data_IF_895699532323
#
_entry.id   IF_895699532323
#
_cell.length_a   1.000
_cell.length_b   1.000
_cell.length_c   1.000
_cell.angle_alpha   90.00
_cell.angle_beta   90.00
_cell.angle_gamma   90.00
#
_symmetry.space_group_name_H-M   'P 1'
#
loop_
_entity.id
_entity.type
_entity.pdbx_description
1 polymer ?
#
# COMPACT_ATOMS: atom_id res chain seq x y z
N UNK A 1 -17.01 21.62 -5.44
CA UNK A 1 -17.10 21.07 -6.89
C UNK A 1 -15.64 21.90 -6.51
N UNK A 2 -14.17 20.56 -7.41
CA UNK A 2 -13.17 20.59 -6.56
C UNK A 2 -12.44 20.43 -5.39
N UNK A 3 -11.44 19.92 -4.96
CA UNK A 3 -10.93 19.35 -3.59
C UNK A 3 -10.71 20.69 -3.15
N UNK A 4 -11.12 20.78 -1.65
CA UNK A 4 -10.97 21.48 -0.36
C UNK A 4 -10.14 21.19 0.02
N UNK A 5 -8.99 22.19 0.08
CA UNK A 5 -7.50 21.99 1.24
C UNK A 5 -7.79 23.06 2.12
N UNK A 6 -7.56 22.17 3.09
CA UNK A 6 -7.98 23.55 4.32
C UNK A 6 -6.29 22.94 5.81
N UNK A 7 -5.29 22.20 4.63
CA UNK A 7 -3.64 21.90 5.51
C UNK A 7 -3.02 22.98 6.20
N UNK A 8 -3.79 24.14 6.08
CA UNK A 8 -3.22 25.38 7.14
C UNK A 8 -3.96 25.10 8.57
N UNK A 9 -5.42 24.89 8.60
CA UNK A 9 -5.76 24.34 10.03
C UNK A 9 -4.89 23.15 10.85
N UNK A 10 -4.63 23.39 12.09
CA UNK A 10 -4.19 22.80 13.24
C UNK A 10 -5.24 22.21 14.00
N UNK A 11 -6.90 22.79 14.31
CA UNK A 11 -7.51 21.99 15.08
C UNK A 11 -8.83 22.56 14.43
N UNK A 12 -9.47 21.59 14.50
CA UNK A 12 -11.00 21.45 14.42
C UNK A 12 -12.12 21.06 14.83
N UNK A 13 -12.84 21.44 15.48
CA UNK A 13 -14.42 21.38 15.89
C UNK A 13 -15.19 20.91 15.36
N UNK A 14 -16.18 19.56 16.10
CA UNK A 14 -17.09 18.58 15.50
C UNK A 14 -17.90 19.27 14.22
N UNK A 15 -18.45 20.85 15.07
CA UNK A 15 -19.26 21.56 14.24
C UNK A 15 -18.73 21.65 13.25
N UNK A 16 -17.59 22.38 12.47
CA UNK A 16 -17.05 22.77 11.40
C UNK A 16 -16.90 21.20 10.91
N UNK A 17 -16.54 20.42 11.58
CA UNK A 17 -16.54 19.23 10.25
C UNK A 17 -17.27 18.47 9.67
N UNK A 18 -18.34 18.73 10.66
CA UNK A 18 -19.72 17.53 10.11
C UNK A 18 -20.44 19.06 8.91
N UNK A 19 -19.93 20.46 8.75
CA UNK A 19 -20.32 20.96 7.92
C UNK A 19 -19.70 21.02 6.68
N UNK A 20 -18.13 20.74 6.94
CA UNK A 20 -17.40 20.29 6.10
C UNK A 20 -17.27 19.31 5.07
N UNK A 21 -17.95 18.23 5.90
CA UNK A 21 -18.13 17.10 5.48
C UNK A 21 -19.16 16.86 4.41
N UNK A 22 -20.01 18.10 4.45
CA UNK A 22 -20.76 17.81 2.76
C UNK A 22 -20.89 18.21 1.61
N UNK A 23 -19.28 18.18 1.70
CA UNK A 23 -18.94 18.82 0.24
C UNK A 23 -18.22 17.65 -0.49
N UNK A 24 -18.56 17.81 -1.52
CA UNK A 24 -18.79 16.60 -2.35
C UNK A 24 -17.23 15.91 -3.31
N UNK A 25 -16.24 16.63 -3.24
CA UNK A 25 -15.09 16.32 -3.83
C UNK A 25 -14.13 16.15 -2.10
N UNK A 26 -12.68 15.65 -2.81
CA UNK A 26 -11.59 15.33 -1.29
C UNK A 26 -11.62 16.95 -0.45
N UNK A 27 -11.56 16.66 0.82
CA UNK A 27 -11.24 17.38 1.42
C UNK A 27 -10.03 17.01 2.53
N UNK A 28 -8.73 17.66 2.26
CA UNK A 28 -7.72 17.80 3.09
C UNK A 28 -7.56 18.81 4.28
N UNK A 29 -7.23 17.95 5.04
CA UNK A 29 -6.72 18.46 6.27
C UNK A 29 -5.17 18.24 7.05
N UNK A 30 -4.45 18.07 6.08
CA UNK A 30 -2.99 17.83 6.62
C UNK A 30 -2.18 18.65 7.70
N UNK A 31 -3.06 19.76 8.23
CA UNK A 31 -2.56 20.11 9.21
C UNK A 31 -2.68 20.12 10.57
N UNK A 32 -3.81 19.38 10.79
CA UNK A 32 -4.40 18.48 12.01
C UNK A 32 -3.38 17.77 12.43
N UNK A 33 -2.93 17.92 13.47
CA UNK A 33 -1.54 16.90 14.14
C UNK A 33 -2.55 15.96 15.28
N UNK A 34 -3.46 16.15 15.59
CA UNK A 34 -4.62 15.29 16.64
C UNK A 34 -6.13 15.47 16.43
N UNK A 35 -6.85 14.73 16.38
CA UNK A 35 -8.06 14.32 15.80
C UNK A 35 -8.93 13.96 17.44
N UNK A 36 -10.07 14.37 17.54
CA UNK A 36 -11.24 14.28 18.89
C UNK A 36 -11.92 12.96 17.93
N UNK A 37 -12.77 12.48 18.87
CA UNK A 37 -13.65 11.46 18.39
C UNK A 37 -14.60 11.70 17.38
N UNK A 38 -14.75 12.51 18.40
CA UNK A 38 -16.32 13.70 17.71
C UNK A 38 -16.15 14.27 16.25
N UNK A 39 -14.48 15.08 16.13
CA UNK A 39 -14.47 15.24 14.66
C UNK A 39 -14.08 14.41 13.92
N UNK A 40 -13.74 13.26 14.36
CA UNK A 40 -13.12 11.77 13.15
C UNK A 40 -14.58 11.39 13.32
N UNK A 41 -15.56 11.03 13.71
CA UNK A 41 -16.74 10.91 13.53
C UNK A 41 -17.64 11.35 12.64
N UNK A 42 -17.60 12.91 12.48
CA UNK A 42 -18.19 13.65 11.86
C UNK A 42 -17.17 13.77 10.21
N UNK A 43 -16.40 13.80 10.41
CA UNK A 43 -14.98 13.77 8.84
C UNK A 43 -15.83 12.12 8.25
N UNK A 44 -15.73 11.18 9.42
CA UNK A 44 -15.94 10.18 8.71
C UNK A 44 -17.42 9.75 7.71
N UNK A 45 -18.02 10.64 7.41
CA UNK A 45 -19.21 11.11 7.02
C UNK A 45 -19.33 11.44 5.25
N UNK A 46 -18.08 12.16 5.53
CA UNK A 46 -17.71 12.54 3.95
C UNK A 46 -17.31 11.48 2.95
N UNK A 47 -17.73 11.47 1.86
CA UNK A 47 -17.86 10.82 0.66
C UNK A 47 -16.71 10.70 -0.45
N UNK A 48 -15.45 11.92 0.01
CA UNK A 48 -14.75 11.89 -1.06
C UNK A 48 -13.22 11.57 -0.35
N UNK A 49 -11.75 11.70 -0.69
CA UNK A 49 -10.90 11.27 -0.27
C UNK A 49 -10.85 12.46 0.95
N UNK A 50 -9.96 11.56 1.81
CA UNK A 50 -10.04 12.46 3.02
C UNK A 50 -8.23 12.53 3.80
N UNK A 51 -7.82 13.20 3.12
CA UNK A 51 -6.61 13.39 3.56
C UNK A 51 -6.03 13.98 4.75
N UNK A 52 -5.70 13.13 6.18
CA UNK A 52 -5.22 13.76 7.27
C UNK A 52 -3.15 13.62 7.90
N UNK A 53 -2.61 13.50 6.77
CA UNK A 53 -1.32 13.27 6.51
C UNK A 53 -0.55 13.94 7.85
N UNK A 54 -1.21 15.12 8.82
CA UNK A 54 -0.72 15.23 10.16
C UNK A 54 -0.74 14.82 10.70
N UNK A 55 -1.52 14.01 11.19
CA UNK A 55 -1.79 13.43 12.46
C UNK A 55 -0.64 12.25 12.64
N UNK A 56 0.05 12.51 13.53
CA UNK A 56 1.39 11.77 14.21
C UNK A 56 1.12 10.61 15.44
N UNK A 57 -0.32 10.92 15.45
CA UNK A 57 -0.93 10.26 16.79
C UNK A 57 -2.31 10.03 16.56
N UNK A 58 -3.33 8.78 16.79
CA UNK A 58 -4.65 8.73 16.72
C UNK A 58 -4.76 7.86 17.93
N UNK A 59 -5.98 7.84 18.48
CA UNK A 59 -6.66 7.37 20.07
C UNK A 59 -7.65 6.43 18.86
N UNK A 60 -7.99 5.50 20.08
CA UNK A 60 -8.52 4.27 19.53
C UNK A 60 -9.73 4.25 18.51
N UNK A 61 -10.75 5.02 20.00
CA UNK A 61 -11.75 5.92 19.28
C UNK A 61 -12.04 6.28 18.06
N UNK A 62 -11.17 7.60 17.58
CA UNK A 62 -10.59 8.54 17.12
C UNK A 62 -10.50 7.56 15.63
N UNK A 63 -9.73 6.53 15.39
CA UNK A 63 -9.11 5.52 14.75
C UNK A 63 -10.60 4.66 14.55
N UNK A 64 -11.02 4.13 15.16
CA UNK A 64 -12.62 3.50 15.13
C UNK A 64 -13.73 4.09 14.50
N UNK A 65 -14.11 5.43 14.58
CA UNK A 65 -14.47 6.26 14.57
C UNK A 65 -14.17 6.94 12.52
N UNK A 66 -12.98 7.03 11.99
CA UNK A 66 -12.44 7.26 10.85
C UNK A 66 -12.61 5.89 10.52
N UNK A 67 -12.83 4.63 10.59
CA UNK A 67 -12.61 3.29 10.14
C UNK A 67 -14.21 3.73 9.61
N UNK A 68 -15.57 3.84 10.08
CA UNK A 68 -16.42 4.20 9.09
C UNK A 68 -16.99 4.62 8.12
N UNK A 69 -14.99 5.25 7.54
CA UNK A 69 -15.05 6.36 6.39
C UNK A 69 -15.02 5.28 5.38
N UNK A 70 -15.77 5.44 4.23
CA UNK A 70 -15.92 4.39 2.96
C UNK A 70 -15.68 4.79 1.56
N UNK A 71 -14.41 6.04 1.57
CA UNK A 71 -13.58 6.44 0.43
C UNK A 71 -12.30 6.17 1.18
N UNK A 72 -10.84 6.72 0.11
CA UNK A 72 -9.70 6.55 0.84
C UNK A 72 -9.69 7.50 1.58
N UNK A 73 -9.02 6.90 2.58
CA UNK A 73 -8.31 7.66 3.52
C UNK A 73 -6.84 7.53 3.50
N UNK A 74 -6.09 8.54 3.83
CA UNK A 74 -4.49 8.58 4.04
C UNK A 74 -4.19 9.16 5.40
N UNK A 75 -3.24 8.07 5.88
CA UNK A 75 -2.84 8.63 7.82
C UNK A 75 -1.55 8.72 7.14
N UNK A 76 -0.78 9.05 6.42
CA UNK A 76 0.70 9.09 6.51
C UNK A 76 1.81 9.74 7.49
N UNK A 77 1.27 10.65 7.93
CA UNK A 77 1.55 11.30 9.53
C UNK A 77 2.18 9.93 10.51
N UNK A 78 1.45 8.95 10.54
CA UNK A 78 1.05 8.04 11.60
C UNK A 78 2.84 7.21 11.19
N UNK A 79 3.90 7.25 12.63
CA UNK A 79 5.16 6.62 12.16
C UNK A 79 4.86 5.51 12.79
N UNK A 80 4.06 4.90 13.95
CA UNK A 80 4.12 3.56 14.87
C UNK A 80 2.60 3.95 14.70
N UNK A 81 2.27 2.80 14.79
CA UNK A 81 0.55 2.42 15.73
C UNK A 81 0.52 0.96 16.89
N UNK A 82 -0.40 1.67 17.63
CA UNK A 82 -0.56 0.40 18.52
C UNK A 82 -1.09 -0.36 18.02
N UNK A 83 -1.42 -1.71 18.74
CA UNK A 83 -2.60 -2.93 18.48
C UNK A 83 -3.76 -2.09 18.13
N UNK A 84 -4.33 -1.57 18.87
CA UNK A 84 -5.59 -0.89 19.10
C UNK A 84 -5.86 -0.28 17.98
N UNK A 85 -4.85 0.64 17.78
CA UNK A 85 -5.24 1.53 15.96
C UNK A 85 -5.31 0.58 15.16
N UNK A 86 -4.54 -0.39 15.25
CA UNK A 86 -4.06 -1.05 13.77
C UNK A 86 -6.02 -1.81 13.58
N UNK A 87 -6.31 -2.40 14.26
CA UNK A 87 -7.16 -3.74 14.51
C UNK A 87 -8.75 -2.30 14.23
N UNK A 88 -8.66 -1.28 14.80
CA UNK A 88 -9.89 -0.35 14.33
C UNK A 88 -9.38 -0.08 12.58
N UNK A 89 -8.49 0.34 12.29
CA UNK A 89 -8.13 0.85 10.97
C UNK A 89 -8.39 -0.29 10.09
N UNK A 90 -7.92 -1.55 10.59
CA UNK A 90 -7.93 -2.97 9.44
C UNK A 90 -9.46 -2.73 8.96
N UNK A 91 -10.71 -2.31 10.16
CA UNK A 91 -12.21 -2.43 9.74
C UNK A 91 -12.49 -0.84 8.62
N UNK A 92 -11.53 -0.77 8.47
CA UNK A 92 -11.80 0.72 7.37
C UNK A 92 -12.80 -0.20 6.14
N UNK A 93 -13.69 0.53 5.99
CA UNK A 93 -15.16 0.70 4.83
C UNK A 93 -14.73 0.83 3.71
N UNK A 94 -13.70 1.65 3.23
CA UNK A 94 -13.10 2.25 2.03
C UNK A 94 -12.37 1.50 1.22
N UNK A 95 -11.94 1.68 -0.17
CA UNK A 95 -11.40 0.70 -0.84
C UNK A 95 -9.96 0.91 -0.22
N UNK A 96 -9.42 1.80 -0.01
CA UNK A 96 -8.24 1.99 -0.10
C UNK A 96 -7.45 2.94 1.52
N UNK A 97 -6.56 2.40 2.17
CA UNK A 97 -5.86 2.94 3.45
C UNK A 97 -4.33 3.27 3.28
N UNK A 98 -3.81 4.29 3.06
CA UNK A 98 -2.71 4.74 3.03
C UNK A 98 -2.06 5.06 4.56
N UNK A 99 -1.02 4.19 4.53
CA UNK A 99 -0.23 4.35 6.12
C UNK A 99 1.30 4.73 5.65
N UNK A 100 1.98 5.40 4.79
CA UNK A 100 3.00 5.42 4.42
C UNK A 100 4.24 6.10 5.32
N UNK A 101 4.01 7.00 6.21
CA UNK A 101 5.09 7.44 7.16
C UNK A 101 5.27 6.31 8.12
N UNK A 102 4.88 5.20 7.59
CA UNK A 102 5.03 3.98 9.37
C UNK A 102 6.55 3.58 8.96
N UNK A 103 7.36 3.64 10.05
CA UNK A 103 8.64 3.90 10.02
C UNK A 103 8.86 2.47 11.05
N UNK A 104 7.83 1.74 11.31
CA UNK A 104 8.00 0.92 11.98
C UNK A 104 6.56 -0.17 12.53
N UNK A 105 6.61 -0.82 12.17
CA UNK A 105 5.07 -2.01 12.16
C UNK A 105 5.80 -3.53 13.11
N UNK A 106 4.33 -3.26 14.51
CA UNK A 106 5.17 -4.51 15.08
C UNK A 106 4.32 -5.44 14.58
N UNK A 107 4.82 -7.02 14.90
CA UNK A 107 4.02 -8.26 14.19
C UNK A 107 2.54 -7.85 14.31
N UNK A 108 1.93 -7.82 15.20
CA UNK A 108 0.82 -7.75 16.44
C UNK A 108 0.01 -6.82 15.17
N UNK A 109 0.18 -5.42 15.26
CA UNK A 109 -0.33 -4.28 14.03
C UNK A 109 -0.41 -4.92 12.59
N UNK A 110 0.91 -5.69 12.45
CA UNK A 110 0.73 -6.23 10.96
C UNK A 110 -0.42 -6.96 11.07
N UNK A 111 -0.58 -8.10 12.09
CA UNK A 111 -1.62 -8.89 12.27
C UNK A 111 -3.08 -8.48 11.57
N UNK A 112 -3.13 -7.68 12.76
CA UNK A 112 -4.52 -6.91 12.80
C UNK A 112 -4.52 -5.86 11.02
N UNK A 113 -3.42 -5.18 10.62
CA UNK A 113 -3.91 -4.29 9.51
C UNK A 113 -4.42 -5.68 8.18
N UNK A 114 -3.34 -6.58 8.10
CA UNK A 114 -3.56 -8.09 7.08
C UNK A 114 -4.95 -8.17 7.35
N UNK A 115 -5.97 -8.09 7.90
CA UNK A 115 -7.03 -8.23 7.87
C UNK A 115 -8.13 -7.19 7.26
N UNK A 116 -7.49 -6.28 6.39
CA UNK A 116 -8.42 -4.94 5.99
C UNK A 116 -8.10 -5.87 4.57
N UNK A 117 -9.51 -5.94 4.02
CA UNK A 117 -10.06 -5.91 2.93
C UNK A 117 -10.17 -4.74 1.78
N UNK A 118 -8.90 -4.39 1.49
CA UNK A 118 -8.82 -3.23 0.27
C UNK A 118 -7.39 -3.20 0.14
N UNK A 119 -7.33 -1.79 -0.79
CA UNK A 119 -5.68 -1.76 -0.87
C UNK A 119 -4.74 -0.74 0.78
N UNK A 120 -4.03 -1.65 0.86
CA UNK A 120 -2.94 -0.90 1.92
C UNK A 120 -1.73 -0.70 1.57
N UNK A 121 -1.43 0.53 2.17
CA UNK A 121 0.03 0.76 2.07
C UNK A 121 0.59 1.23 2.48
N UNK A 122 2.13 0.95 2.57
CA UNK A 122 3.23 0.93 3.59
C UNK A 122 4.29 1.50 2.73
N UNK A 123 4.24 2.52 2.08
CA UNK A 123 5.44 2.91 1.38
C UNK A 123 6.43 3.53 2.19
N UNK A 124 6.69 4.05 2.90
CA UNK A 124 7.81 4.54 3.47
C UNK A 124 8.55 3.31 4.80
N UNK A 125 7.95 2.21 4.42
CA UNK A 125 8.37 1.32 5.53
C UNK A 125 9.62 0.47 4.67
N UNK A 126 10.88 0.90 5.10
CA UNK A 126 12.11 0.64 4.31
C UNK A 126 13.06 -0.30 5.12
N UNK A 127 12.50 -0.70 6.26
CA UNK A 127 13.03 -2.28 7.06
C UNK A 127 11.94 -2.77 7.40
N UNK A 128 11.48 -4.15 6.95
CA UNK A 128 10.58 -5.05 7.29
C UNK A 128 11.13 -6.10 8.00
N UNK A 129 10.68 -6.19 9.31
CA UNK A 129 11.25 -7.16 10.42
C UNK A 129 10.83 -8.66 9.89
N UNK A 130 11.23 -9.70 9.91
CA UNK A 130 10.59 -10.98 9.15
C UNK A 130 9.25 -11.20 9.59
N UNK A 131 9.22 -10.94 11.17
CA UNK A 131 7.64 -11.30 11.45
C UNK A 131 6.88 -10.24 10.47
N UNK A 132 6.86 -9.37 10.65
CA UNK A 132 6.13 -8.56 9.92
C UNK A 132 6.06 -8.73 8.43
N UNK A 133 6.45 -9.15 7.45
CA UNK A 133 6.96 -10.02 6.16
C UNK A 133 5.98 -11.17 6.21
N UNK A 134 5.90 -12.45 7.01
CA UNK A 134 5.18 -13.09 7.41
C UNK A 134 4.03 -13.06 7.49
N UNK A 135 3.45 -11.85 8.36
CA UNK A 135 2.19 -11.70 8.85
C UNK A 135 1.65 -11.07 7.45
N UNK A 136 2.23 -10.03 6.95
CA UNK A 136 1.30 -9.29 5.36
C UNK A 136 1.84 -10.41 4.27
N UNK A 137 2.24 -11.12 4.49
CA UNK A 137 2.58 -12.36 3.00
C UNK A 137 1.12 -13.05 3.51
N UNK A 138 1.13 -13.75 4.57
CA UNK A 138 -0.37 -14.70 5.23
C UNK A 138 -1.69 -13.26 5.34
N UNK A 139 -1.53 -12.29 5.21
CA UNK A 139 -2.89 -11.41 4.93
C UNK A 139 -4.29 -11.87 4.47
N UNK A 140 -5.14 -10.95 4.59
CA UNK A 140 -6.53 -11.82 3.70
C UNK A 140 -6.23 -12.03 1.76
N UNK A 141 -6.39 -13.45 1.90
CA UNK A 141 -6.19 -13.31 0.05
C UNK A 141 -6.88 -12.59 -0.56
N UNK A 142 -8.07 -11.57 -0.66
CA UNK A 142 -8.51 -10.54 -0.87
C UNK A 142 -7.61 -9.20 -1.10
N UNK A 143 -6.66 -8.83 0.02
CA UNK A 143 -6.31 -7.32 0.29
C UNK A 143 -4.83 -7.64 -0.85
N UNK A 144 -5.16 -6.29 -1.14
CA UNK A 144 -3.66 -5.90 -2.46
C UNK A 144 -2.55 -4.94 -1.24
N UNK A 145 -1.44 -5.39 -1.40
CA UNK A 145 -0.48 -5.03 -0.79
C UNK A 145 0.80 -4.45 -1.98
N UNK A 146 0.65 -2.93 -0.90
CA UNK A 146 2.31 -2.03 -1.95
C UNK A 146 3.22 -2.39 -0.94
N UNK A 147 4.01 -2.33 -1.56
CA UNK A 147 5.64 -1.89 -0.51
C UNK A 147 6.41 -1.01 -1.99
N UNK A 148 5.96 0.05 -2.29
CA UNK A 148 6.42 0.20 -3.75
C UNK A 148 8.27 1.53 -3.15
N UNK A 149 8.28 1.96 -2.04
CA UNK A 149 9.82 2.39 -1.37
C UNK A 149 10.47 1.27 -1.04
N UNK A 150 10.54 -0.39 -1.24
CA UNK A 150 11.30 -0.82 -1.28
C UNK A 150 12.23 -1.28 -2.09
N UNK A 151 13.28 -0.74 -1.64
CA UNK A 151 14.37 -0.56 -2.97
C UNK A 151 15.61 -1.62 -2.95
N UNK A 152 15.33 -3.02 -1.69
CA UNK A 152 15.96 -3.97 -2.43
C UNK A 152 15.21 -5.32 -1.49
N UNK A 153 15.22 -6.12 -2.71
CA UNK A 153 14.42 -7.47 -2.48
C UNK A 153 15.23 -8.43 -1.59
N UNK A 154 15.65 -8.98 -0.38
CA UNK A 154 16.58 -9.95 -0.01
C UNK A 154 15.41 -11.50 -0.20
N UNK A 155 16.18 -11.83 -0.88
CA UNK A 155 15.09 -13.86 -1.27
C UNK A 155 14.70 -14.12 -0.25
N UNK A 156 15.02 -13.99 1.22
CA UNK A 156 13.98 -14.50 2.69
C UNK A 156 12.73 -13.75 2.41
N UNK A 157 12.92 -12.21 2.13
CA UNK A 157 11.52 -11.48 2.01
C UNK A 157 11.18 -11.72 0.91
N UNK A 158 11.32 -12.13 -0.45
CA UNK A 158 10.75 -12.83 -1.50
C UNK A 158 10.39 -13.81 -1.42
N UNK A 159 10.90 -14.60 -0.92
CA UNK A 159 10.04 -16.24 -0.67
C UNK A 159 9.01 -16.12 0.50
N UNK A 160 8.63 -15.02 1.23
CA UNK A 160 7.62 -14.99 2.26
C UNK A 160 6.50 -14.03 1.19
N UNK A 161 6.98 -12.93 0.85
CA UNK A 161 6.19 -12.29 -0.23
C UNK A 161 5.36 -13.06 -1.46
N UNK A 162 6.14 -13.29 -1.53
CA UNK A 162 5.37 -14.70 -3.04
C UNK A 162 4.28 -15.77 -2.55
N UNK A 163 4.07 -15.76 -1.17
CA UNK A 163 2.66 -16.54 -0.87
C UNK A 163 1.56 -15.67 -0.71
N UNK A 164 1.84 -14.53 -0.92
CA UNK A 164 0.53 -13.25 -1.20
C UNK A 164 -0.35 -13.83 -2.30
N UNK A 165 -1.51 -14.05 -2.12
CA UNK A 165 -2.65 -14.60 -2.88
C UNK A 165 -3.40 -13.87 -4.36
N UNK A 166 -3.00 -11.87 -3.79
CA UNK A 166 -3.63 -11.06 -5.00
C UNK A 166 -2.50 -10.23 -5.14
N UNK A 167 -2.69 -8.88 -5.88
CA UNK A 167 -1.67 -8.11 -6.04
C UNK A 167 -0.83 -7.64 -5.18
N UNK A 168 0.03 -7.92 -5.46
CA UNK A 168 1.88 -7.17 -4.58
C UNK A 168 2.05 -6.23 -5.66
N UNK A 169 2.28 -4.91 -5.19
CA UNK A 169 3.41 -4.05 -5.68
C UNK A 169 5.06 -4.15 -5.09
N UNK A 170 5.60 -3.92 -6.07
CA UNK A 170 6.95 -3.47 -5.10
C UNK A 170 7.73 -2.84 -6.67
N UNK A 171 6.94 -1.73 -6.99
CA UNK A 171 7.46 -0.86 -7.57
C UNK A 171 8.57 0.24 -7.32
N UNK A 172 9.01 -0.14 -5.79
CA UNK A 172 10.25 0.52 -5.39
C UNK A 172 11.75 -0.03 -5.94
N UNK A 173 11.62 -1.32 -6.07
CA UNK A 173 12.48 -1.92 -6.63
C UNK A 173 13.43 -1.48 -8.24
N UNK A 174 14.27 -1.31 -7.77
CA UNK A 174 15.16 -0.68 -9.43
C UNK A 174 15.71 -1.62 -9.74
N UNK A 175 16.23 -2.96 -9.10
CA UNK A 175 16.90 -4.14 -9.21
C UNK A 175 16.34 -5.21 -8.73
N UNK A 176 16.47 -6.65 -9.37
CA UNK A 176 16.12 -7.52 -9.02
C UNK A 176 17.06 -8.52 -8.85
N UNK A 177 17.50 -9.24 -8.08
CA UNK A 177 18.14 -10.72 -8.24
C UNK A 177 17.96 -11.42 -8.85
N UNK A 178 18.61 -12.34 -9.42
CA UNK A 178 18.04 -13.79 -10.17
C UNK A 178 17.41 -14.98 -9.51
N UNK A 179 17.60 -14.56 -7.88
CA UNK A 179 16.91 -15.34 -7.01
C UNK A 179 15.80 -15.06 -6.69
N UNK A 180 15.60 -13.96 -6.73
CA UNK A 180 14.37 -13.38 -6.01
C UNK A 180 13.25 -13.02 -7.40
N UNK A 181 13.72 -12.96 -8.14
CA UNK A 181 12.76 -13.33 -9.59
C UNK A 181 12.69 -14.96 -9.78
N UNK A 182 13.39 -15.94 -9.63
CA UNK A 182 12.91 -17.23 -9.46
C UNK A 182 11.68 -17.54 -8.56
N UNK A 183 11.90 -16.67 -7.43
CA UNK A 183 11.08 -16.94 -6.03
C UNK A 183 9.80 -15.82 -6.44
N UNK A 184 9.82 -14.85 -7.13
CA UNK A 184 8.63 -13.82 -7.17
C UNK A 184 7.84 -14.64 -8.47
N UNK A 185 8.78 -15.32 -9.51
CA UNK A 185 7.75 -16.42 -10.48
C UNK A 185 6.88 -17.25 -9.94
N UNK A 186 7.00 -17.67 -8.83
CA UNK A 186 5.85 -18.59 -8.07
C UNK A 186 4.78 -18.17 -7.36
N UNK A 187 4.62 -16.66 -7.35
CA UNK A 187 3.51 -15.58 -6.77
C UNK A 187 2.44 -15.96 -8.03
N UNK A 188 0.87 -15.84 -7.52
CA UNK A 188 -0.41 -16.57 -8.41
C UNK A 188 -1.13 -15.39 -8.39
N UNK A 189 -0.77 -14.39 -8.17
CA UNK A 189 -1.56 -12.87 -7.57
C UNK A 189 -1.51 -11.99 -9.06
N UNK A 190 -1.72 -10.92 -9.33
CA UNK A 190 -0.80 -9.87 -9.95
C UNK A 190 0.38 -9.19 -9.04
N UNK A 191 1.77 -9.07 -10.03
CA UNK A 191 2.57 -8.82 -9.29
C UNK A 191 3.37 -7.28 -10.16
N UNK A 192 3.58 -6.29 -9.67
CA UNK A 192 4.13 -5.00 -10.12
C UNK A 192 5.16 -4.90 -9.58
N UNK A 193 6.40 -4.76 -10.72
CA UNK A 193 7.51 -4.72 -10.51
C UNK A 193 8.16 -3.08 -11.31
N UNK A 194 7.08 -2.59 -11.82
CA UNK A 194 6.88 -1.23 -12.17
C UNK A 194 8.11 -0.46 -12.52
N UNK A 195 9.46 -0.69 -10.81
CA UNK A 195 10.29 0.16 -10.82
C UNK A 195 12.07 0.00 -11.12
N UNK A 196 11.41 -1.31 -11.86
CA UNK A 196 12.77 -1.86 -12.46
C UNK A 196 13.36 -1.22 -13.86
N UNK A 197 14.72 -0.87 -13.60
CA UNK A 197 15.06 -0.59 -14.82
C UNK A 197 16.03 -1.38 -16.05
N UNK A 198 16.19 -2.18 -15.53
CA UNK A 198 16.39 -3.82 -16.58
C UNK A 198 16.38 -4.91 -15.50
N UNK A 199 16.79 -6.35 -16.40
CA UNK A 199 16.69 -7.42 -15.97
C UNK A 199 18.20 -7.90 -16.54
N UNK A 200 18.55 -9.52 -15.87
CA UNK A 200 19.31 -9.86 -16.22
C UNK A 200 18.84 -10.90 -17.05
N UNK A 201 19.62 -12.09 -18.01
CA UNK A 201 19.09 -12.86 -18.92
C UNK A 201 18.28 -13.84 -17.66
N UNK A 202 18.87 -14.17 -16.88
CA UNK A 202 18.66 -15.58 -15.88
C UNK A 202 16.98 -15.18 -15.42
N UNK A 203 16.87 -13.30 -14.72
CA UNK A 203 15.73 -12.91 -14.16
C UNK A 203 14.56 -12.57 -15.02
N UNK A 204 14.82 -12.26 -16.04
CA UNK A 204 13.92 -12.43 -17.20
C UNK A 204 13.40 -13.97 -17.80
N UNK A 205 14.38 -14.76 -17.71
CA UNK A 205 13.84 -16.17 -17.99
C UNK A 205 12.93 -16.93 -16.49
N UNK A 206 13.59 -16.07 -15.26
CA UNK A 206 12.47 -16.56 -14.14
C UNK A 206 11.23 -16.10 -14.29
N UNK A 207 11.17 -14.63 -14.70
CA UNK A 207 9.90 -13.85 -14.70
C UNK A 207 8.98 -14.59 -15.82
N UNK A 208 9.73 -15.32 -16.95
CA UNK A 208 8.90 -15.74 -18.13
C UNK A 208 8.39 -16.77 -17.67
N UNK A 209 8.77 -17.08 -16.40
CA UNK A 209 7.45 -18.78 -16.00
C UNK A 209 6.82 -18.20 -14.99
N UNK A 210 6.44 -16.90 -14.55
CA UNK A 210 5.57 -16.89 -13.54
C UNK A 210 4.40 -17.09 -13.54
N UNK A 211 3.89 -17.17 -12.78
CA UNK A 211 2.70 -18.07 -12.25
C UNK A 211 1.37 -17.46 -12.58
N UNK A 212 1.32 -15.80 -12.51
CA UNK A 212 0.28 -14.82 -12.31
C UNK A 212 0.03 -14.71 -13.34
N UNK A 213 -1.26 -14.04 -13.45
CA UNK A 213 -1.34 -13.46 -14.95
C UNK A 213 -1.15 -12.45 -15.49
N UNK A 214 -0.92 -11.24 -14.61
CA UNK A 214 -0.35 -10.01 -14.76
C UNK A 214 0.67 -9.83 -14.55
N UNK A 215 1.63 -9.12 -14.74
CA UNK A 215 3.02 -8.86 -14.87
C UNK A 215 3.57 -7.72 -15.20
N UNK A 216 3.64 -6.84 -14.54
CA UNK A 216 4.19 -5.12 -14.96
C UNK A 216 5.20 -4.92 -14.36
N UNK A 217 6.15 -4.87 -16.01
CA UNK A 217 8.36 -4.24 -15.87
C UNK A 217 7.55 -2.61 -16.70
N UNK A 218 7.13 -1.82 -15.83
CA UNK A 218 6.44 -0.62 -16.76
C UNK A 218 7.88 0.31 -17.44
N UNK A 219 9.01 -0.21 -16.36
CA UNK A 219 10.29 1.05 -16.88
C UNK A 219 11.40 0.27 -17.31
N UNK A 220 11.36 -1.26 -17.39
CA UNK A 220 12.31 -1.76 -17.54
C UNK A 220 12.91 -1.24 -19.02
N UNK A 221 13.98 -0.37 -19.31
CA UNK A 221 14.65 0.13 -20.37
C UNK A 221 15.39 -0.28 -21.27
N UNK A 222 16.40 -1.48 -20.77
CA UNK A 222 17.69 -2.44 -20.74
C UNK A 222 17.32 -3.66 -21.02
N UNK A 223 17.47 -4.31 -21.71
CA UNK A 223 17.45 -5.86 -21.97
C UNK A 223 18.20 -5.75 -23.12
N UNK A 224 18.75 -7.92 -22.82
CA UNK A 224 19.35 -8.13 -24.28
C UNK A 224 18.28 -9.13 -25.22
N UNK A 225 18.91 -9.17 -26.10
CA UNK A 225 18.19 -9.80 -26.97
C UNK A 225 17.40 -11.27 -26.05
N UNK A 226 18.54 -11.98 -25.23
CA UNK A 226 18.07 -13.18 -24.94
C UNK A 226 16.74 -12.77 -23.52
N UNK A 227 16.97 -11.95 -22.73
CA UNK A 227 15.89 -11.68 -22.04
C UNK A 227 14.66 -11.05 -22.82
N UNK A 228 14.29 -9.84 -23.86
CA UNK A 228 13.22 -10.37 -24.59
C UNK A 228 12.90 -11.53 -25.03
N UNK A 229 13.97 -12.45 -25.65
CA UNK A 229 13.45 -13.90 -26.48
C UNK A 229 12.71 -14.78 -24.95
N UNK A 230 13.08 -14.48 -24.38
CA UNK A 230 12.56 -15.08 -22.60
C UNK A 230 10.91 -14.62 -22.32
N UNK A 231 11.18 -13.37 -22.28
CA UNK A 231 9.83 -12.44 -21.19
C UNK A 231 8.83 -12.93 -22.86
N UNK A 232 8.79 -12.70 -24.12
CA UNK A 232 7.79 -13.20 -25.19
C UNK A 232 7.60 -14.71 -24.98
N UNK A 233 8.12 -15.44 -23.98
CA UNK A 233 7.51 -16.83 -23.93
C UNK A 233 6.34 -16.87 -22.68
N UNK A 234 6.22 -16.13 -22.05
CA UNK A 234 5.29 -15.50 -21.01
C UNK A 234 4.11 -15.76 -21.43
N UNK A 235 2.74 -16.43 -20.98
CA UNK A 235 1.92 -16.72 -21.48
C UNK A 235 0.56 -16.05 -20.72
N UNK A 236 0.71 -15.10 -20.04
CA UNK A 236 0.07 -14.18 -19.14
C UNK A 236 0.17 -12.81 -19.95
N UNK A 237 -0.59 -11.72 -19.59
CA UNK A 237 -0.73 -10.16 -19.94
C UNK A 237 0.78 -9.42 -18.76
N UNK A 238 1.55 -9.42 -20.07
CA UNK A 238 2.80 -8.72 -19.69
C UNK A 238 2.24 -7.04 -19.93
N UNK A 239 1.95 -5.93 -19.33
CA UNK A 239 2.16 -4.99 -19.49
C UNK A 239 3.34 -3.89 -19.34
N UNK A 240 3.58 -3.28 -20.05
CA UNK A 240 4.44 -2.44 -20.41
C UNK A 240 4.29 -1.04 -20.80
N UNK A 241 3.83 -0.25 -19.64
CA UNK A 241 3.01 0.68 -19.62
C UNK A 241 1.58 1.26 -20.65
N UNK A 242 0.31 1.48 -19.15
CA UNK A 242 -0.65 2.21 -19.66
C UNK A 242 -0.13 4.07 -19.88
N UNK A 243 0.03 4.50 -21.22
CA UNK A 243 -0.09 5.98 -20.83
C UNK A 243 -0.85 6.40 -20.22
N UNK A 244 -0.89 7.43 -19.62
CA UNK A 244 -2.44 8.27 -19.11
C UNK A 244 -3.68 8.14 -20.04
#
# INVERSE_FOLDING_TARGET
QGGLSLDGLIELSEAVALALAKHQDGLSFNGLTELSEATAAALAKHQGELPLNGLTELSEAAALALAEHQSELYLDGLNELSEAVAKALAKHQGGRLFLDGLTSLSATSAQALGQYNGYLSFSDLTTLPDAVVQVLALADPQSWLSLDKLTALPVAVAQVLAKHQNFLSLDGLTELSDAAAQVLAEHQGELSLGGLEALSDAAAQALARYKGKTLYLSRVRRLSDTAVKALAQYEGEMIPRFVN
#
